data_IF_579990083678
#
_entry.id   IF_579990083678
#
_cell.length_a   1.000
_cell.length_b   1.000
_cell.length_c   1.000
_cell.angle_alpha   90.00
_cell.angle_beta   90.00
_cell.angle_gamma   90.00
#
_symmetry.space_group_name_H-M   'P 1'
#
loop_
_entity.id
_entity.type
_entity.pdbx_description
1 polymer ?
#
# COMPACT_ATOMS: atom_id res chain seq x y z
N UNK A 1 6.90 1.25 -36.84
CA UNK A 1 7.16 1.06 -34.96
C UNK A 1 5.52 -0.10 -35.04
N UNK A 2 5.82 -1.27 -34.60
CA UNK A 2 4.89 -2.70 -33.81
C UNK A 2 4.71 -2.26 -32.70
N UNK A 3 3.54 -1.44 -32.39
CA UNK A 3 3.32 -1.21 -30.93
C UNK A 3 2.53 -2.87 -30.53
N UNK A 4 3.08 -3.13 -29.55
CA UNK A 4 2.50 -3.54 -28.39
C UNK A 4 1.07 -3.80 -27.85
N UNK A 5 0.46 -3.75 -27.21
CA UNK A 5 -0.90 -3.19 -26.37
C UNK A 5 -0.12 -2.65 -24.85
N UNK A 6 0.82 -2.97 -24.47
CA UNK A 6 1.49 -2.40 -23.69
C UNK A 6 2.03 -1.45 -23.49
N UNK A 7 2.86 -1.15 -24.55
CA UNK A 7 3.47 0.19 -25.33
C UNK A 7 2.58 1.58 -25.75
N UNK A 8 1.10 0.92 -26.20
CA UNK A 8 0.40 1.74 -26.63
C UNK A 8 -0.22 2.54 -25.10
N UNK A 9 -0.60 1.52 -23.94
CA UNK A 9 -1.20 2.13 -22.72
C UNK A 9 0.14 2.91 -22.27
N UNK A 10 1.22 3.13 -22.31
CA UNK A 10 2.30 3.79 -21.93
C UNK A 10 2.42 5.52 -22.59
N UNK A 11 1.79 5.05 -23.89
CA UNK A 11 1.97 6.47 -24.77
C UNK A 11 0.51 7.41 -23.71
N UNK A 12 -0.67 6.31 -23.43
CA UNK A 12 -1.92 7.07 -23.01
C UNK A 12 -1.30 7.57 -21.49
N UNK A 13 -0.71 7.27 -20.82
CA UNK A 13 0.02 7.67 -19.68
C UNK A 13 1.24 8.93 -20.14
N UNK A 14 1.92 8.70 -20.25
CA UNK A 14 2.68 10.09 -21.10
C UNK A 14 1.89 11.48 -21.63
N UNK A 15 1.16 10.98 -22.72
CA UNK A 15 -0.34 11.89 -22.71
C UNK A 15 -0.96 12.53 -21.79
N UNK A 16 -1.72 11.96 -20.77
CA UNK A 16 -1.93 12.17 -19.49
C UNK A 16 -1.16 12.98 -18.66
N UNK A 17 0.32 12.51 -18.26
CA UNK A 17 1.33 13.21 -17.66
C UNK A 17 1.29 14.59 -18.54
N UNK A 18 2.03 14.99 -19.54
CA UNK A 18 2.00 15.70 -20.37
C UNK A 18 0.78 16.66 -20.00
N UNK A 19 -0.60 16.51 -20.06
CA UNK A 19 -1.61 17.07 -19.72
C UNK A 19 -1.69 17.64 -18.38
N UNK A 20 -0.88 17.05 -16.94
CA UNK A 20 -0.89 17.44 -15.86
C UNK A 20 0.15 18.37 -15.99
N UNK A 21 1.56 17.77 -16.64
CA UNK A 21 2.62 19.37 -16.37
C UNK A 21 2.31 20.31 -17.17
N UNK A 22 1.46 20.37 -17.91
CA UNK A 22 0.85 21.66 -18.60
C UNK A 22 0.14 22.71 -17.39
N UNK A 23 -0.55 21.98 -17.10
CA UNK A 23 -1.76 22.24 -16.09
C UNK A 23 -1.18 23.05 -14.77
N UNK A 24 -0.37 22.20 -14.03
CA UNK A 24 1.38 22.62 -13.31
C UNK A 24 1.60 23.48 -13.25
N UNK A 25 2.35 23.73 -14.44
CA UNK A 25 3.17 24.84 -14.84
C UNK A 25 1.84 26.24 -15.10
N UNK A 26 1.09 26.32 -15.14
CA UNK A 26 0.23 26.96 -14.82
C UNK A 26 -0.66 27.83 -13.52
N UNK A 27 -0.10 26.68 -12.39
CA UNK A 27 -0.28 26.98 -11.47
C UNK A 27 -1.23 26.68 -10.62
N UNK A 28 -2.43 25.65 -11.71
CA UNK A 28 -3.32 24.92 -11.50
C UNK A 28 -2.96 23.62 -10.43
N UNK A 29 -3.87 23.65 -9.51
CA UNK A 29 -3.70 22.16 -8.16
C UNK A 29 -4.53 21.40 -8.75
N UNK A 30 -3.62 20.35 -9.13
CA UNK A 30 -3.33 18.39 -9.80
C UNK A 30 -4.80 18.07 -8.91
N UNK A 31 -5.45 17.35 -9.65
CA UNK A 31 -7.28 16.48 -8.75
C UNK A 31 -6.11 15.18 -8.95
N UNK A 32 -6.93 13.97 -8.55
CA UNK A 32 -6.50 12.94 -8.23
C UNK A 32 -5.99 12.19 -10.17
N UNK A 33 -6.24 12.11 -10.47
CA UNK A 33 -5.93 11.59 -12.13
C UNK A 33 -4.88 12.10 -12.82
N UNK A 34 -4.93 13.42 -12.91
CA UNK A 34 -3.61 14.52 -12.87
C UNK A 34 -2.67 14.05 -12.17
N UNK A 35 -2.88 13.77 -10.81
CA UNK A 35 -1.35 14.16 -9.46
C UNK A 35 -1.35 12.55 -10.19
N UNK A 36 -1.51 11.28 -10.34
CA UNK A 36 -1.50 9.89 -10.77
C UNK A 36 -0.49 9.94 -11.56
N UNK A 37 -0.92 10.48 -13.41
CA UNK A 37 -0.40 10.61 -14.30
C UNK A 37 1.18 11.75 -14.24
N UNK A 38 0.97 12.47 -13.36
CA UNK A 38 2.20 13.63 -13.67
C UNK A 38 3.55 12.61 -12.47
N UNK A 39 3.22 11.78 -11.56
CA UNK A 39 4.35 10.89 -10.96
C UNK A 39 4.51 9.64 -11.67
N UNK A 40 3.56 9.27 -12.48
CA UNK A 40 3.71 7.93 -13.50
C UNK A 40 4.95 8.10 -14.21
N UNK A 41 4.52 9.20 -15.32
CA UNK A 41 4.99 9.90 -16.23
C UNK A 41 6.57 9.70 -15.92
N UNK A 42 6.57 10.52 -14.68
CA UNK A 42 8.09 11.11 -14.79
C UNK A 42 8.79 9.39 -13.96
N UNK A 43 8.42 8.48 -13.20
CA UNK A 43 9.19 7.33 -12.76
C UNK A 43 9.17 6.45 -13.96
N UNK A 44 8.45 6.88 -15.33
CA UNK A 44 8.57 5.96 -16.57
C UNK A 44 9.81 6.49 -17.15
N UNK A 45 10.14 7.86 -17.09
CA UNK A 45 10.61 8.55 -17.96
C UNK A 45 12.35 8.49 -16.93
N UNK A 46 12.02 7.97 -15.64
CA UNK A 46 13.30 7.87 -14.42
C UNK A 46 13.88 6.13 -14.76
N UNK A 47 12.72 5.44 -15.33
CA UNK A 47 13.21 4.17 -15.43
C UNK A 47 14.02 4.01 -16.85
N UNK A 48 13.57 4.98 -17.78
CA UNK A 48 14.47 4.84 -19.17
C UNK A 48 15.04 5.61 -19.20
N UNK A 49 16.17 6.67 -17.97
CA UNK A 49 17.34 7.26 -17.91
C UNK A 49 18.17 5.66 -17.05
N UNK A 50 17.25 4.94 -16.65
CA UNK A 50 18.63 4.04 -15.78
C UNK A 50 18.58 4.21 -14.87
N UNK A 51 17.64 5.23 -14.07
CA UNK A 51 17.86 5.14 -12.58
C UNK A 51 17.40 3.55 -12.22
N UNK A 52 17.88 3.16 -10.83
CA UNK A 52 17.33 2.54 -9.96
C UNK A 52 16.01 2.28 -9.10
N UNK A 53 15.52 1.19 -9.04
CA UNK A 53 14.24 0.88 -8.54
C UNK A 53 14.33 1.60 -7.16
N UNK A 54 15.00 1.39 -6.26
CA UNK A 54 15.07 1.88 -5.07
C UNK A 54 15.13 3.77 -5.38
N UNK A 55 15.47 4.41 -5.75
CA UNK A 55 15.75 5.60 -6.52
C UNK A 55 14.53 6.22 -6.72
N UNK A 56 13.31 5.70 -7.45
CA UNK A 56 12.37 6.11 -8.10
C UNK A 56 11.39 6.20 -7.04
N UNK A 57 11.45 4.82 -5.99
CA UNK A 57 10.88 5.19 -4.82
C UNK A 57 10.54 6.03 -3.98
N UNK A 58 11.90 6.71 -3.36
CA UNK A 58 12.02 7.53 -2.85
C UNK A 58 12.11 9.17 -3.41
N UNK A 59 12.60 9.35 -4.70
CA UNK A 59 12.47 10.02 -5.51
C UNK A 59 10.68 10.37 -5.95
N UNK A 60 9.99 9.55 -5.96
CA UNK A 60 8.80 9.46 -6.80
C UNK A 60 7.61 10.44 -6.06
N UNK A 61 8.07 10.15 -4.52
CA UNK A 61 7.29 10.87 -3.32
C UNK A 61 8.11 12.08 -2.57
N UNK A 62 8.98 13.00 -4.07
CA UNK A 62 9.39 14.07 -4.03
C UNK A 62 8.38 14.75 -4.97
N UNK A 63 7.98 14.72 -6.19
CA UNK A 63 7.58 14.90 -7.13
C UNK A 63 6.69 16.48 -6.67
N UNK A 64 5.45 15.98 -5.90
CA UNK A 64 4.40 16.65 -5.83
C UNK A 64 4.26 16.26 -3.84
N UNK A 65 3.51 17.59 -3.64
CA UNK A 65 3.28 18.38 -2.32
C UNK A 65 2.05 18.45 -2.27
N UNK A 66 0.96 18.77 -0.51
CA UNK A 66 0.26 19.43 -0.35
C UNK A 66 -0.34 20.37 -1.57
N UNK A 67 0.56 21.17 -1.58
CA UNK A 67 -0.04 22.41 -2.80
C UNK A 67 0.13 22.65 -3.46
N UNK A 68 0.62 21.70 -4.85
CA UNK A 68 0.47 20.91 -6.11
C UNK A 68 -0.83 20.73 -6.43
N UNK A 69 -1.38 20.11 -5.11
CA UNK A 69 -2.80 19.42 -5.39
C UNK A 69 -4.09 19.48 -4.79
N UNK A 70 -5.36 19.37 -5.12
CA UNK A 70 -6.39 19.52 -4.80
C UNK A 70 -6.63 19.16 -3.29
N UNK A 71 -7.80 19.84 -2.90
CA UNK A 71 -7.83 19.70 -1.09
C UNK A 71 -7.98 17.88 -1.53
N UNK A 72 -7.72 17.00 -0.35
CA UNK A 72 -7.94 15.26 0.06
C UNK A 72 -7.62 14.48 -0.86
N UNK A 73 -6.58 15.30 -2.21
CA UNK A 73 -5.91 14.07 -3.45
C UNK A 73 -5.10 13.29 -2.31
N UNK A 74 -4.66 14.24 -2.02
CA UNK A 74 -3.27 13.21 -0.59
C UNK A 74 -3.89 11.73 0.03
N UNK A 75 -5.35 12.01 0.29
CA UNK A 75 -5.35 10.97 1.12
C UNK A 75 -5.86 9.73 0.11
N UNK A 76 -6.39 10.29 -0.69
CA UNK A 76 -7.30 9.31 -1.91
C UNK A 76 -5.91 8.39 -2.77
N UNK A 77 -4.39 8.69 -2.24
CA UNK A 77 -2.95 8.31 -3.25
C UNK A 77 -2.45 7.78 -1.70
N UNK A 78 -2.66 6.75 -1.04
CA UNK A 78 -1.73 6.34 -0.29
C UNK A 78 -0.20 5.35 -0.84
N UNK A 79 -0.64 4.59 -2.41
CA UNK A 79 0.13 4.66 -2.90
C UNK A 79 0.07 4.56 -4.41
N UNK A 80 0.67 4.74 -5.02
CA UNK A 80 1.31 4.89 -6.93
C UNK A 80 2.10 3.21 -7.03
N UNK A 81 1.63 2.59 -8.03
CA UNK A 81 2.09 1.46 -8.52
C UNK A 81 2.09 1.47 -10.18
N UNK A 82 3.17 1.06 -10.92
CA UNK A 82 3.70 1.01 -12.33
C UNK A 82 4.61 0.53 -12.38
N UNK A 83 4.83 -0.03 -13.66
CA UNK A 83 5.81 -1.58 -14.53
C UNK A 83 6.48 -0.22 -15.48
N UNK A 84 8.05 -0.18 -15.33
CA UNK A 84 8.89 0.59 -15.80
C UNK A 84 9.56 -0.51 -16.69
N UNK A 85 10.51 -0.06 -17.83
CA UNK A 85 11.16 -0.63 -18.42
C UNK A 85 12.48 -0.11 -18.39
N UNK A 86 13.41 -0.94 -17.28
CA UNK A 86 14.87 -0.70 -17.41
C UNK A 86 15.89 -1.37 -17.59
N UNK A 87 17.19 -0.91 -18.08
CA UNK A 87 18.35 -1.75 -18.90
C UNK A 87 18.17 -3.15 -18.34
N UNK A 88 17.56 -4.21 -17.37
CA UNK A 88 17.90 -4.87 -16.78
C UNK A 88 16.08 -5.71 -16.87
N UNK A 89 15.38 -4.96 -17.70
CA UNK A 89 13.81 -5.33 -17.92
C UNK A 89 12.95 -4.99 -17.58
N UNK A 90 11.70 -5.30 -17.29
CA UNK A 90 10.49 -4.61 -16.77
C UNK A 90 10.48 -4.92 -15.02
N UNK A 91 10.05 -3.56 -14.02
CA UNK A 91 10.35 -3.85 -12.67
C UNK A 91 8.70 -3.31 -12.23
N UNK A 92 8.61 -3.84 -10.97
CA UNK A 92 7.22 -2.97 -10.52
C UNK A 92 8.24 -1.78 -9.52
N UNK A 93 7.42 -0.55 -9.78
CA UNK A 93 8.10 0.67 -9.03
C UNK A 93 6.57 0.98 -8.03
N UNK A 94 6.42 0.95 -6.49
CA UNK A 94 6.06 1.09 -5.76
C UNK A 94 6.19 2.28 -5.01
N UNK A 95 5.58 3.60 -5.21
CA UNK A 95 5.98 4.89 -4.81
C UNK A 95 4.53 4.92 -3.36
N UNK A 96 5.15 4.86 -1.77
CA UNK A 96 4.32 4.59 -0.76
C UNK A 96 4.16 6.33 -0.46
N UNK A 97 2.97 6.78 -0.42
CA UNK A 97 2.21 8.23 0.34
C UNK A 97 3.15 9.06 -0.71
N UNK A 98 2.78 9.04 -2.38
CA UNK A 98 3.15 9.91 -2.69
C UNK A 98 3.16 11.59 -3.19
N UNK A 99 2.14 11.88 -2.49
CA UNK A 99 2.02 13.50 -2.05
C UNK A 99 2.72 13.50 -0.70
N UNK A 100 3.41 14.03 -0.83
CA UNK A 100 3.90 14.91 1.02
C UNK A 100 3.60 16.56 1.32
N UNK A 101 3.58 16.24 2.13
CA UNK A 101 3.31 17.67 3.65
C UNK A 101 4.50 18.71 2.68
N UNK A 102 3.62 19.56 1.78
CA UNK A 102 3.90 21.23 1.49
C UNK A 102 4.46 22.19 2.73
N UNK A 103 4.51 23.06 2.02
CA UNK A 103 4.55 24.50 3.12
C UNK A 103 3.23 25.52 3.49
N UNK A 104 2.24 24.82 2.66
CA UNK A 104 1.13 25.38 3.33
C UNK A 104 0.18 24.53 4.39
N UNK A 105 -0.45 25.18 5.54
CA UNK A 105 -1.16 24.31 6.30
C UNK A 105 -2.31 23.28 5.22
N UNK A 106 -2.06 21.78 5.74
CA UNK A 106 -3.08 20.83 5.20
C UNK A 106 -4.47 21.62 5.77
N UNK A 107 -5.03 21.63 4.09
CA UNK A 107 -6.25 22.03 4.43
C UNK A 107 -7.27 21.03 4.71
N UNK A 108 -7.65 20.64 5.80
CA UNK A 108 -8.60 19.57 6.19
C UNK A 108 -10.02 20.07 6.26
N UNK A 109 -10.78 19.94 4.97
CA UNK A 109 -11.99 20.31 5.19
C UNK A 109 -12.33 19.21 6.24
N UNK A 110 -12.87 19.77 7.46
CA UNK A 110 -13.55 19.09 8.61
C UNK A 110 -14.80 18.63 8.54
N UNK A 111 -15.36 18.98 6.96
CA UNK A 111 -16.93 18.28 6.61
C UNK A 111 -16.89 17.31 6.03
N UNK A 112 -16.05 17.07 4.80
CA UNK A 112 -16.33 15.64 3.81
C UNK A 112 -14.94 15.10 3.76
N UNK A 113 -14.49 14.16 4.41
CA UNK A 113 -13.46 13.47 3.85
C UNK A 113 -13.81 12.11 2.80
N UNK A 114 -13.65 12.41 1.20
CA UNK A 114 -13.99 11.30 0.78
C UNK A 114 -13.56 9.81 1.12
N UNK A 115 -14.62 8.61 1.19
CA UNK A 115 -14.73 7.58 1.77
C UNK A 115 -14.24 7.30 2.90
N UNK A 116 -14.43 8.25 3.69
CA UNK A 116 -14.29 8.58 5.62
C UNK A 116 -15.31 7.70 5.99
N UNK A 117 -14.84 6.76 7.20
CA UNK A 117 -15.48 5.58 7.62
C UNK A 117 -15.91 6.14 9.46
N UNK A 118 -16.84 6.83 9.65
CA UNK A 118 -17.46 7.40 10.91
C UNK A 118 -17.89 6.11 12.05
N UNK A 119 -16.92 5.87 12.54
CA UNK A 119 -17.63 4.66 13.75
C UNK A 119 -17.99 5.35 15.02
N UNK A 120 -18.92 4.64 15.79
CA UNK A 120 -18.93 5.20 17.06
C UNK A 120 -17.54 4.65 17.96
N UNK A 121 -17.30 5.65 19.07
CA UNK A 121 -16.36 5.23 20.01
C UNK A 121 -16.43 4.00 20.90
N UNK A 122 -15.50 2.87 21.13
CA UNK A 122 -15.35 1.93 21.63
C UNK A 122 -14.42 0.61 21.14
N UNK A 123 -14.64 -0.53 21.44
CA UNK A 123 -13.91 -1.41 21.63
C UNK A 123 -14.62 -2.71 21.11
N UNK A 124 -14.26 -3.60 20.57
CA UNK A 124 -15.25 -4.68 20.09
C UNK A 124 -14.62 -6.22 20.51
N UNK A 125 -15.81 -6.43 22.03
CA UNK A 125 -15.17 -7.77 22.30
C UNK A 125 -15.19 -9.08 21.46
N UNK A 126 -14.10 -9.52 21.12
CA UNK A 126 -14.37 -10.50 20.37
C UNK A 126 -14.85 -12.06 20.96
N UNK A 127 -14.62 -13.22 20.33
CA UNK A 127 -15.48 -14.48 20.52
C UNK A 127 -15.97 -14.77 22.20
N UNK A 128 -16.28 -13.89 22.43
CA UNK A 128 -17.11 -13.85 23.75
C UNK A 128 -17.59 -15.53 23.69
N UNK A 129 -17.72 -15.63 25.69
CA UNK A 129 -18.15 -16.85 26.15
C UNK A 129 -17.79 -18.34 25.28
N UNK A 130 -16.45 -18.27 24.75
CA UNK A 130 -15.85 -19.40 24.51
C UNK A 130 -14.77 -19.87 25.56
N UNK A 131 -14.70 -21.13 25.73
CA UNK A 131 -13.65 -21.75 26.49
C UNK A 131 -11.98 -20.65 25.88
N UNK A 132 -11.60 -20.41 26.55
CA UNK A 132 -10.00 -20.24 26.66
C UNK A 132 -8.86 -20.99 27.50
N UNK A 133 -7.63 -21.39 26.62
CA UNK A 133 -6.42 -21.72 27.17
C UNK A 133 -5.24 -20.88 26.93
N UNK A 134 -4.43 -20.65 27.65
CA UNK A 134 -3.16 -20.17 27.50
C UNK A 134 -1.48 -21.41 27.36
N UNK A 135 -1.43 -21.52 26.68
CA UNK A 135 0.06 -22.56 26.39
C UNK A 135 1.24 -21.56 25.83
N UNK A 136 1.87 -21.95 26.56
CA UNK A 136 3.05 -21.78 26.17
C UNK A 136 3.72 -22.03 25.35
N UNK A 137 4.30 -22.34 23.74
CA UNK A 137 4.31 -22.55 22.57
C UNK A 137 5.93 -22.33 21.85
N UNK A 138 6.99 -23.61 22.13
CA UNK A 138 8.28 -23.20 21.90
C UNK A 138 8.25 -23.54 20.10
N UNK A 139 9.09 -23.00 18.63
CA UNK A 139 9.23 -23.37 18.03
C UNK A 139 10.86 -24.34 18.21
N UNK A 140 11.06 -25.02 17.82
CA UNK A 140 12.01 -26.18 17.94
C UNK A 140 12.83 -25.87 16.20
N UNK A 141 12.02 -25.58 15.17
CA UNK A 141 12.43 -25.85 14.24
C UNK A 141 13.53 -24.73 13.78
N UNK A 142 14.08 -25.14 12.38
CA UNK A 142 15.42 -24.40 11.92
C UNK A 142 14.77 -22.72 11.00
N UNK A 143 13.05 -23.19 11.01
CA UNK A 143 12.46 -22.38 10.13
C UNK A 143 11.73 -21.62 10.89
N UNK A 144 11.15 -20.14 10.70
CA UNK A 144 9.70 -19.67 10.65
C UNK A 144 8.63 -20.16 10.75
N UNK A 145 7.75 -20.23 11.85
CA UNK A 145 6.21 -20.84 11.60
C UNK A 145 5.37 -19.78 12.20
N UNK A 146 4.22 -19.89 11.72
CA UNK A 146 2.87 -18.55 11.42
C UNK A 146 1.68 -19.16 11.53
N UNK A 147 0.98 -18.94 12.48
CA UNK A 147 -0.48 -19.56 12.75
C UNK A 147 -1.42 -18.45 12.50
N UNK A 148 -2.43 -19.10 11.59
CA UNK A 148 -3.69 -18.55 11.29
C UNK A 148 -4.57 -18.40 12.32
N UNK A 149 -5.02 -17.33 12.79
CA UNK A 149 -6.68 -17.51 13.57
C UNK A 149 -7.48 -18.22 13.92
N UNK A 150 -7.69 -19.01 12.67
CA UNK A 150 -8.21 -20.20 12.51
C UNK A 150 -8.18 -21.38 12.28
N UNK A 151 -6.61 -21.81 12.69
CA UNK A 151 -6.16 -23.12 11.76
C UNK A 151 -6.55 -23.78 13.91
N UNK A 152 -6.59 -24.59 13.34
CA UNK A 152 -7.09 -25.81 14.30
C UNK A 152 -5.41 -26.25 15.15
N UNK A 153 -5.55 -25.88 16.58
CA UNK A 153 -3.55 -25.50 16.59
C UNK A 153 -3.75 -26.56 17.21
N UNK A 154 -4.13 -27.60 17.37
CA UNK A 154 -3.48 -29.14 17.54
C UNK A 154 -3.02 -29.46 16.33
N UNK A 155 -3.45 -29.08 15.07
CA UNK A 155 -2.78 -29.27 13.97
C UNK A 155 -1.63 -28.59 13.37
N UNK A 156 -1.04 -27.36 14.36
CA UNK A 156 -0.14 -26.56 13.96
C UNK A 156 1.16 -27.56 13.70
N UNK A 157 2.00 -26.91 13.41
CA UNK A 157 3.32 -27.43 12.82
C UNK A 157 4.02 -28.40 13.72
N UNK A 158 4.56 -29.33 13.27
CA UNK A 158 4.36 -30.58 14.29
C UNK A 158 6.38 -29.78 15.44
N UNK A 159 7.21 -29.11 14.38
CA UNK A 159 8.43 -28.34 14.75
C UNK A 159 7.48 -27.13 15.92
N UNK A 160 6.32 -27.35 16.29
CA UNK A 160 5.88 -26.46 17.53
C UNK A 160 6.08 -27.22 18.79
N UNK A 161 6.56 -27.37 19.78
CA UNK A 161 5.99 -28.02 21.15
C UNK A 161 5.40 -27.39 22.08
N UNK A 162 4.42 -27.49 22.45
CA UNK A 162 3.15 -27.60 23.60
C UNK A 162 2.08 -28.39 23.58
N UNK A 163 1.95 -28.11 24.70
CA UNK A 163 0.19 -29.44 24.95
C UNK A 163 -0.48 -29.26 23.78
N UNK A 164 -0.28 -30.66 23.01
CA UNK A 164 -1.32 -30.81 21.58
C UNK A 164 -2.81 -31.25 22.34
N UNK A 165 -2.66 -31.94 23.27
CA UNK A 165 -4.19 -32.33 24.07
C UNK A 165 -4.56 -31.32 24.65
N UNK A 166 -4.31 -30.04 25.47
CA UNK A 166 -4.78 -29.22 25.48
C UNK A 166 -5.55 -28.36 24.89
N UNK A 167 -4.69 -28.41 23.90
CA UNK A 167 -5.33 -27.36 22.34
C UNK A 167 -6.36 -28.33 21.68
N UNK A 168 -6.66 -29.47 21.74
CA UNK A 168 -7.60 -30.34 20.87
C UNK A 168 -8.74 -29.07 20.75
N UNK A 169 -9.46 -28.71 19.83
CA UNK A 169 -10.90 -28.43 19.67
C UNK A 169 -10.25 -27.06 19.81
N UNK A 170 -9.26 -25.84 19.99
CA UNK A 170 -8.96 -25.14 20.33
C UNK A 170 -8.38 -24.41 18.90
N UNK A 171 -8.22 -22.85 19.01
CA UNK A 171 -7.79 -21.79 17.45
C UNK A 171 -7.01 -20.92 18.71
N UNK A 172 -6.00 -20.27 18.08
CA UNK A 172 -5.89 -19.18 18.25
C UNK A 172 -7.14 -17.72 18.72
N UNK A 173 -6.92 -17.14 19.35
CA UNK A 173 -7.61 -16.23 20.15
C UNK A 173 -7.28 -14.63 20.11
N UNK A 174 -7.54 -14.24 18.22
CA UNK A 174 -7.39 -13.57 17.59
C UNK A 174 -8.06 -13.02 17.16
N UNK A 175 -7.84 -11.63 16.46
CA UNK A 175 -8.47 -11.11 15.10
C UNK A 175 -9.14 -11.82 14.12
N UNK A 176 -9.95 -12.49 13.72
CA UNK A 176 -9.93 -12.96 12.53
C UNK A 176 -8.95 -12.86 10.97
N UNK A 177 -8.71 -13.33 10.66
CA UNK A 177 -7.21 -13.16 9.70
C UNK A 177 -5.74 -12.74 10.01
N UNK A 178 -5.72 -12.47 11.04
CA UNK A 178 -4.31 -12.16 11.95
C UNK A 178 -4.08 -13.85 12.03
N UNK A 179 -2.27 -13.75 12.40
CA UNK A 179 -1.59 -14.83 12.40
C UNK A 179 -0.43 -14.28 13.63
N UNK A 180 0.03 -15.43 14.17
CA UNK A 180 0.86 -14.94 15.26
C UNK A 180 1.99 -15.85 15.11
#
# INVERSE_FOLDING_TARGET
>A
MILTPTEMERMTIFVAGEMARRRKEKGLKLNHPEAQAYIVDALLEGAREGRIVSDLVGWGATLLTTDDVMVGVRRLMPMIQVEGLFPDGAKLITVHDPVRPGTEPIADSNDHRAGEVITPQGTIKMNQGRACLTLTVLNTGDRPVQIGSHLHFFEANAALEFDREASFGMRLDVPAGVSR
#
